data_IF_454457303598
#
_entry.id   IF_454457303598
#
_cell.length_a   1.000
_cell.length_b   1.000
_cell.length_c   1.000
_cell.angle_alpha   90.00
_cell.angle_beta   90.00
_cell.angle_gamma   90.00
#
_symmetry.space_group_name_H-M   'P 1'
#
loop_
_entity.id
_entity.type
_entity.pdbx_description
1 polymer ?
#
# COMPACT_ATOMS: atom_id res chain seq x y z
N UNK A 1 -23.92 47.47 54.17
CA UNK A 1 -22.37 48.48 54.22
C UNK A 1 -21.19 47.44 54.86
N UNK A 2 -20.58 47.61 53.72
CA UNK A 2 -18.94 46.62 53.80
C UNK A 2 -18.18 47.26 52.79
N UNK A 3 -17.23 47.80 52.67
CA UNK A 3 -16.23 48.52 51.63
C UNK A 3 -15.24 47.50 51.33
N UNK A 4 -15.47 47.68 49.87
CA UNK A 4 -14.01 46.89 49.08
C UNK A 4 -12.91 47.61 49.46
N UNK A 5 -11.95 47.04 49.65
CA UNK A 5 -10.62 47.45 49.42
C UNK A 5 -9.76 47.02 48.26
N UNK A 6 -9.33 47.46 47.21
CA UNK A 6 -8.74 47.59 46.09
C UNK A 6 -7.41 47.77 46.82
N UNK A 7 -6.75 46.37 46.37
CA UNK A 7 -5.04 46.67 46.48
C UNK A 7 -4.23 46.05 44.93
N UNK A 8 -3.98 46.84 43.84
CA UNK A 8 -2.88 46.45 43.06
C UNK A 8 -1.85 46.66 43.94
N UNK A 9 -1.39 44.86 42.60
CA UNK A 9 -0.36 44.17 42.48
C UNK A 9 0.33 44.44 41.24
N UNK A 10 0.92 45.20 40.44
CA UNK A 10 1.96 45.41 39.52
C UNK A 10 2.48 44.30 39.58
N UNK A 11 2.13 43.14 38.70
CA UNK A 11 2.98 42.27 37.90
C UNK A 11 3.24 42.18 36.99
N UNK A 12 5.19 42.47 36.60
CA UNK A 12 5.94 42.90 35.49
C UNK A 12 5.89 41.32 34.87
N UNK A 13 5.07 40.78 34.13
CA UNK A 13 4.66 39.50 33.15
C UNK A 13 6.05 40.18 32.08
N UNK A 14 7.37 39.34 32.28
CA UNK A 14 7.91 39.60 30.61
C UNK A 14 7.56 38.59 29.97
N UNK A 15 7.02 39.02 28.70
CA UNK A 15 6.42 38.28 27.74
C UNK A 15 7.60 37.60 27.09
N UNK A 16 8.11 36.62 26.84
CA UNK A 16 9.09 35.33 26.68
C UNK A 16 8.40 35.63 25.07
N UNK A 17 8.65 36.60 24.25
CA UNK A 17 8.40 36.17 22.58
C UNK A 17 9.16 34.41 22.19
N UNK A 18 8.31 33.53 21.89
CA UNK A 18 8.76 32.51 21.40
C UNK A 18 8.78 32.85 20.09
N UNK A 19 9.67 33.53 19.22
CA UNK A 19 10.13 33.58 17.91
C UNK A 19 9.44 32.55 17.45
N UNK A 20 8.50 31.87 16.84
CA UNK A 20 8.67 31.21 15.59
C UNK A 20 9.36 31.41 15.05
N UNK A 21 10.27 30.19 14.77
CA UNK A 21 11.01 29.75 13.27
C UNK A 21 10.39 29.84 11.95
N UNK A 22 9.78 31.12 11.64
CA UNK A 22 9.15 30.76 10.13
C UNK A 22 10.04 29.58 9.33
N UNK A 23 9.69 28.62 9.09
CA UNK A 23 10.56 27.78 8.03
C UNK A 23 10.34 28.28 7.15
N UNK A 24 11.32 28.60 6.28
CA UNK A 24 11.68 29.21 4.65
C UNK A 24 10.58 28.44 3.82
N UNK A 25 9.83 28.76 3.35
CA UNK A 25 9.27 28.07 2.75
C UNK A 25 9.44 27.36 1.26
N UNK A 26 9.91 25.86 1.66
CA UNK A 26 10.83 25.27 0.41
C UNK A 26 10.14 25.48 -1.02
N UNK A 27 11.21 25.63 -1.60
CA UNK A 27 10.66 26.09 -2.77
C UNK A 27 10.42 24.86 -3.94
N UNK A 28 9.47 24.85 -4.47
CA UNK A 28 8.91 23.62 -5.20
C UNK A 28 9.90 23.31 -6.52
N UNK A 29 10.07 22.68 -6.83
CA UNK A 29 11.40 22.51 -8.39
C UNK A 29 10.12 22.68 -9.51
N UNK A 30 10.87 23.72 -10.45
CA UNK A 30 9.75 23.99 -11.93
C UNK A 30 9.28 22.60 -12.34
N UNK A 31 10.06 21.53 -12.36
CA UNK A 31 9.89 20.20 -12.55
C UNK A 31 8.68 19.66 -12.61
N UNK A 32 8.24 20.05 -10.84
CA UNK A 32 7.34 19.18 -10.19
C UNK A 32 6.03 19.84 -10.40
N UNK A 33 6.18 21.30 -10.44
CA UNK A 33 5.22 22.08 -11.54
C UNK A 33 4.45 21.30 -12.58
N UNK A 34 5.52 21.08 -13.22
CA UNK A 34 5.35 21.41 -14.78
C UNK A 34 4.17 19.61 -14.65
N UNK A 35 4.97 18.53 -13.99
CA UNK A 35 4.84 17.00 -13.83
C UNK A 35 3.22 17.07 -12.81
N UNK A 36 3.36 18.00 -12.21
CA UNK A 36 1.66 18.11 -11.21
C UNK A 36 0.42 18.82 -12.20
N UNK A 37 1.10 19.76 -13.51
CA UNK A 37 0.08 19.67 -14.24
C UNK A 37 -0.32 18.61 -15.41
N UNK A 38 0.57 18.40 -15.97
CA UNK A 38 0.52 17.00 -16.49
C UNK A 38 -0.63 15.79 -16.12
N UNK A 39 -0.08 15.72 -14.33
CA UNK A 39 -1.45 15.28 -13.26
C UNK A 39 -2.58 15.27 -13.52
N UNK A 40 -2.91 16.67 -13.37
CA UNK A 40 -4.01 17.29 -13.27
C UNK A 40 -4.57 16.79 -15.05
N UNK A 41 -3.90 17.03 -15.99
CA UNK A 41 -4.81 16.88 -17.29
C UNK A 41 -5.10 15.50 -17.36
N UNK A 42 -4.37 14.47 -17.05
CA UNK A 42 -4.40 12.75 -17.51
C UNK A 42 -5.69 12.24 -15.99
N UNK A 43 -5.94 12.98 -14.76
CA UNK A 43 -6.18 13.07 -14.00
C UNK A 43 -8.10 13.38 -14.32
N UNK A 44 -8.06 14.14 -15.25
CA UNK A 44 -9.56 14.86 -16.61
C UNK A 44 -10.20 13.43 -17.14
N UNK A 45 -8.54 12.82 -18.04
CA UNK A 45 -8.68 12.12 -19.32
C UNK A 45 -9.16 10.77 -18.33
N UNK A 46 -8.81 10.47 -17.57
CA UNK A 46 -9.11 9.36 -16.42
C UNK A 46 -10.76 9.23 -16.12
N UNK A 47 -11.53 10.33 -16.19
CA UNK A 47 -12.67 10.83 -14.74
C UNK A 47 -12.30 10.63 -13.75
N UNK A 48 -11.20 11.35 -13.46
CA UNK A 48 -11.41 11.14 -11.68
C UNK A 48 -11.53 12.47 -11.13
N UNK A 49 -12.86 12.03 -9.89
CA UNK A 49 -13.42 13.53 -9.71
C UNK A 49 -12.71 14.37 -8.82
N UNK A 50 -11.69 13.37 -8.10
CA UNK A 50 -10.96 13.96 -7.15
C UNK A 50 -9.85 13.14 -6.90
N UNK A 51 -8.59 13.57 -6.57
CA UNK A 51 -7.33 13.05 -5.98
C UNK A 51 -6.54 14.23 -4.45
N UNK A 52 -5.88 13.26 -3.84
CA UNK A 52 -5.01 13.65 -2.64
C UNK A 52 -3.48 13.00 -3.03
N UNK A 53 -2.74 14.37 -3.36
CA UNK A 53 -1.58 14.26 -3.87
C UNK A 53 -0.01 14.57 -2.56
N UNK A 54 0.72 13.75 -2.11
CA UNK A 54 1.66 14.42 -1.51
C UNK A 54 3.10 13.76 -2.29
N UNK A 55 4.07 14.78 -2.45
CA UNK A 55 5.79 14.40 -2.48
C UNK A 55 6.34 14.92 -1.43
N UNK A 56 7.62 14.03 -1.16
CA UNK A 56 8.36 14.22 0.25
C UNK A 56 9.77 13.77 -0.85
N UNK A 57 11.09 14.54 -0.95
CA UNK A 57 12.24 14.26 -1.25
C UNK A 57 12.83 15.22 -0.62
N UNK A 58 14.28 14.34 -0.28
CA UNK A 58 15.49 14.86 0.81
C UNK A 58 14.89 15.47 1.69
N UNK A 59 14.67 14.71 2.60
CA UNK A 59 13.69 14.49 3.87
C UNK A 59 12.92 16.32 4.03
N UNK A 60 12.48 16.83 3.12
CA UNK A 60 11.11 17.67 2.48
C UNK A 60 9.74 17.67 2.44
N UNK A 61 8.90 18.12 2.63
CA UNK A 61 7.45 18.03 2.00
C UNK A 61 7.79 19.05 0.88
N UNK A 62 7.75 18.69 -0.38
CA UNK A 62 7.78 19.31 -1.60
C UNK A 62 6.28 20.04 -1.75
N UNK A 63 5.19 18.80 -1.69
CA UNK A 63 3.42 19.13 -2.50
C UNK A 63 2.79 18.36 -1.51
N UNK A 64 2.32 18.53 -0.46
CA UNK A 64 0.59 18.31 0.04
C UNK A 64 -0.80 18.58 -0.77
N UNK A 65 -1.51 18.30 -2.09
CA UNK A 65 -2.31 18.81 -2.44
C UNK A 65 -3.60 18.03 -2.72
N UNK A 66 -5.05 18.70 -2.66
CA UNK A 66 -5.95 18.38 -3.37
C UNK A 66 -6.03 18.49 -4.84
N UNK A 67 -6.52 17.75 -5.59
CA UNK A 67 -7.13 18.09 -6.88
C UNK A 67 -8.20 17.96 -7.10
N UNK A 68 -9.22 18.31 -8.22
CA UNK A 68 -10.75 17.92 -8.44
C UNK A 68 -11.53 18.38 -6.84
N UNK A 69 -12.51 17.02 -7.02
CA UNK A 69 -13.77 17.31 -6.20
C UNK A 69 -13.72 16.01 -4.77
N UNK A 70 -13.94 16.99 -3.70
CA UNK A 70 -14.15 15.65 -2.98
C UNK A 70 -15.61 14.78 -2.90
N UNK A 71 -16.38 15.90 -3.28
CA UNK A 71 -18.13 15.61 -3.18
C UNK A 71 -18.04 15.64 -4.64
N UNK A 72 -18.76 15.08 -5.72
CA UNK A 72 -19.56 15.35 -7.02
C UNK A 72 -21.31 16.18 -6.98
N UNK A 73 -21.73 15.77 -5.75
CA UNK A 73 -23.06 16.35 -5.99
C UNK A 73 -22.87 17.59 -5.09
N UNK A 74 -22.06 17.98 -4.54
CA UNK A 74 -21.98 19.20 -3.43
C UNK A 74 -20.82 19.89 -4.16
N UNK A 75 -20.21 19.45 -5.25
CA UNK A 75 -18.88 20.12 -6.01
C UNK A 75 -17.75 20.72 -4.66
N UNK A 76 -17.86 19.64 -3.56
CA UNK A 76 -16.45 20.06 -2.52
C UNK A 76 -15.05 20.13 -3.31
N UNK A 77 -14.55 20.88 -3.31
CA UNK A 77 -13.05 21.02 -3.94
C UNK A 77 -12.21 20.06 -2.64
N UNK A 78 -11.75 19.18 -3.65
CA UNK A 78 -10.35 18.04 -2.70
C UNK A 78 -8.99 19.53 -2.73
N UNK A 79 -9.19 18.85 -0.85
CA UNK A 79 -8.07 20.01 -0.07
C UNK A 79 -6.87 19.48 0.13
N UNK A 80 -5.63 19.65 0.63
CA UNK A 80 -4.17 18.94 0.76
C UNK A 80 -5.14 18.12 2.70
N UNK A 81 -5.87 18.74 3.07
CA UNK A 81 -6.59 17.84 4.28
C UNK A 81 -7.70 17.02 3.90
N UNK A 82 -8.39 16.98 2.90
CA UNK A 82 -9.56 16.06 2.52
C UNK A 82 -8.85 14.37 2.87
N UNK A 83 -9.49 13.64 3.21
CA UNK A 83 -9.76 12.24 3.62
C UNK A 83 -9.61 11.27 2.58
N UNK A 84 -8.90 10.52 2.11
CA UNK A 84 -9.38 9.35 1.31
C UNK A 84 -8.80 8.44 1.91
N UNK A 85 -9.72 7.14 1.54
CA UNK A 85 -8.91 5.85 2.13
C UNK A 85 -7.98 5.18 1.94
N UNK A 86 -7.09 4.74 2.57
CA UNK A 86 -5.84 4.37 1.66
C UNK A 86 -5.77 3.13 1.36
N UNK A 87 -6.71 2.12 1.41
CA UNK A 87 -7.29 0.77 1.39
C UNK A 87 -5.48 -0.15 2.17
N UNK A 88 -5.03 -1.09 1.30
CA UNK A 88 -3.63 -1.85 1.58
C UNK A 88 -2.69 -1.24 1.83
N UNK A 89 -2.33 0.50 1.72
CA UNK A 89 -1.46 1.03 1.78
C UNK A 89 -1.24 1.22 3.93
N UNK A 90 -2.32 1.06 4.41
CA UNK A 90 -2.59 1.19 5.52
C UNK A 90 -1.98 -0.30 6.16
N UNK A 91 -1.42 -1.36 5.79
CA UNK A 91 -0.49 -2.79 5.94
C UNK A 91 0.51 -1.82 6.62
N UNK A 92 1.56 -0.89 5.89
CA UNK A 92 2.15 -0.81 6.78
C UNK A 92 2.27 -0.10 8.37
N UNK A 93 1.12 0.68 8.09
CA UNK A 93 1.01 1.53 9.75
C UNK A 93 0.41 0.23 10.75
N UNK A 94 -0.43 -1.02 10.15
CA UNK A 94 -0.53 -1.63 11.00
C UNK A 94 0.41 -2.92 11.38
N UNK A 95 1.28 -3.38 10.29
CA UNK A 95 2.83 -3.55 10.75
C UNK A 95 3.76 -2.81 11.67
N UNK A 96 3.61 -1.35 11.36
CA UNK A 96 4.47 -0.57 12.16
C UNK A 96 3.82 -1.27 13.66
N UNK A 97 2.56 -0.94 14.17
CA UNK A 97 1.94 -1.35 15.15
C UNK A 97 2.88 -2.53 15.91
N UNK A 98 2.50 -3.67 14.93
CA UNK A 98 3.31 -5.41 15.40
C UNK A 98 4.39 -4.89 16.21
N UNK A 99 5.58 -4.67 14.88
CA UNK A 99 6.56 -3.99 15.30
C UNK A 99 7.25 -3.90 16.38
N UNK A 100 6.54 -2.52 16.87
CA UNK A 100 6.59 -1.87 18.19
C UNK A 100 6.56 -2.99 19.47
N UNK A 101 5.47 -3.54 18.90
CA UNK A 101 4.78 -4.57 20.43
C UNK A 101 6.52 -5.34 20.09
N UNK A 102 7.30 -6.16 18.98
CA UNK A 102 8.46 -6.87 18.69
C UNK A 102 9.46 -5.88 19.72
N UNK A 103 9.72 -4.76 19.51
CA UNK A 103 11.03 -3.67 19.71
C UNK A 103 10.94 -3.85 21.65
N UNK A 104 9.18 -3.95 21.85
CA UNK A 104 8.84 -3.24 23.28
C UNK A 104 9.60 -4.88 23.99
N UNK A 105 9.81 -5.95 23.12
CA UNK A 105 9.83 -7.77 23.75
C UNK A 105 8.22 -7.90 24.21
N UNK A 106 7.04 -7.33 23.78
CA UNK A 106 6.06 -8.06 24.14
C UNK A 106 5.49 -9.13 23.43
N UNK A 107 6.34 -9.39 22.51
CA UNK A 107 6.05 -10.72 21.38
C UNK A 107 7.48 -10.78 20.47
N UNK A 108 7.40 -11.79 19.65
CA UNK A 108 8.60 -12.09 19.31
C UNK A 108 8.03 -12.11 17.53
N UNK A 109 9.00 -12.19 16.57
CA UNK A 109 8.30 -12.63 15.04
C UNK A 109 8.36 -13.85 15.19
N UNK A 110 8.53 -14.43 15.92
CA UNK A 110 8.87 -15.89 15.59
C UNK A 110 8.05 -16.70 16.62
N UNK A 111 7.01 -16.08 17.10
CA UNK A 111 6.27 -16.37 18.00
C UNK A 111 4.61 -16.68 16.92
N UNK A 112 4.42 -18.07 16.85
CA UNK A 112 2.78 -18.52 16.78
C UNK A 112 2.09 -17.62 17.10
N UNK A 113 1.02 -17.10 16.16
CA UNK A 113 0.03 -16.07 16.11
C UNK A 113 -1.22 -16.27 17.65
N UNK A 114 -1.10 -17.76 17.38
CA UNK A 114 -2.47 -18.15 18.75
C UNK A 114 -1.60 -17.69 19.98
N UNK A 115 -0.38 -17.70 19.96
CA UNK A 115 -0.02 -17.19 21.66
C UNK A 115 -0.46 -16.06 22.21
N UNK A 116 -0.65 -15.12 21.50
CA UNK A 116 -1.05 -13.64 21.54
C UNK A 116 -2.39 -13.52 21.14
N UNK A 117 -2.81 -14.20 20.24
CA UNK A 117 -3.80 -14.03 19.88
C UNK A 117 -5.53 -14.46 20.03
N UNK A 118 -6.34 -14.79 21.01
CA UNK A 118 -7.05 -15.54 21.53
C UNK A 118 -8.10 -16.04 20.60
N UNK A 119 -8.63 -17.38 20.67
CA UNK A 119 -10.22 -17.93 20.05
C UNK A 119 -9.50 -18.03 18.29
N UNK A 120 -8.42 -18.03 18.33
CA UNK A 120 -8.13 -18.14 17.06
C UNK A 120 -8.20 -20.22 16.28
N UNK A 121 -8.45 -20.41 15.04
CA UNK A 121 -8.71 -21.48 14.57
C UNK A 121 -7.43 -22.12 14.76
N UNK A 122 -6.80 -23.51 15.09
CA UNK A 122 -6.11 -24.29 14.91
C UNK A 122 -5.22 -24.16 13.96
N UNK A 123 -5.70 -24.12 12.48
CA UNK A 123 -4.66 -23.95 11.30
C UNK A 123 -4.05 -22.10 11.46
N UNK A 124 -4.52 -21.53 11.78
CA UNK A 124 -4.12 -19.97 12.09
C UNK A 124 -3.11 -19.93 12.91
N UNK A 125 -3.42 -20.38 14.23
CA UNK A 125 -2.99 -20.04 15.71
C UNK A 125 -1.32 -20.66 15.17
N UNK A 126 -0.82 -21.45 14.28
CA UNK A 126 0.03 -21.77 14.67
C UNK A 126 1.64 -21.58 13.52
N UNK A 127 0.67 -20.28 13.14
CA UNK A 127 1.32 -19.73 11.92
C UNK A 127 2.17 -18.46 12.81
N UNK A 128 3.85 -18.29 12.56
CA UNK A 128 4.59 -17.26 13.05
C UNK A 128 3.77 -15.81 12.56
N UNK A 129 4.19 -14.77 13.50
CA UNK A 129 3.98 -13.47 13.23
C UNK A 129 4.81 -12.81 11.92
N UNK A 130 5.91 -13.26 11.67
CA UNK A 130 6.39 -13.14 10.61
C UNK A 130 5.92 -13.23 9.16
N UNK A 131 4.98 -14.27 9.47
CA UNK A 131 4.50 -14.95 7.86
C UNK A 131 3.59 -14.06 7.23
N UNK A 132 2.90 -14.26 9.03
CA UNK A 132 1.30 -13.15 8.21
C UNK A 132 1.96 -11.48 8.05
N UNK A 133 2.61 -11.02 8.55
CA UNK A 133 3.00 -9.77 7.66
C UNK A 133 3.61 -9.67 6.27
N UNK A 134 4.47 -10.20 6.27
CA UNK A 134 5.40 -10.80 4.54
C UNK A 134 4.07 -11.47 3.70
N UNK A 135 3.00 -11.81 4.26
CA UNK A 135 2.28 -12.78 3.22
C UNK A 135 2.63 -14.81 2.61
N UNK A 136 3.16 -14.77 3.65
CA UNK A 136 4.02 -16.14 3.59
C UNK A 136 3.47 -17.51 4.62
N UNK A 137 2.44 -16.78 4.84
CA UNK A 137 1.62 -17.81 6.33
C UNK A 137 0.34 -18.79 5.61
N UNK A 138 0.13 -19.05 4.48
CA UNK A 138 -0.52 -19.59 3.83
C UNK A 138 -2.15 -19.21 4.13
N UNK A 139 -2.15 -18.36 5.05
CA UNK A 139 -3.89 -18.16 5.49
C UNK A 139 -4.55 -17.86 3.93
N UNK A 140 -5.65 -18.44 4.11
CA UNK A 140 -6.66 -18.06 2.63
C UNK A 140 -7.24 -16.77 3.13
N UNK A 141 -6.97 -15.99 1.35
CA UNK A 141 -7.85 -14.30 1.50
C UNK A 141 -9.42 -14.60 1.66
N UNK A 142 -9.79 -13.38 2.81
CA UNK A 142 -11.51 -13.59 3.19
C UNK A 142 -12.02 -12.90 1.92
N UNK A 143 -11.73 -12.46 0.82
CA UNK A 143 -12.38 -12.12 -0.18
C UNK A 143 -12.51 -13.21 -1.38
N UNK A 144 -12.31 -14.17 -1.05
CA UNK A 144 -12.15 -15.53 -1.59
C UNK A 144 -13.95 -16.11 -0.76
N UNK A 145 -13.96 -15.88 0.80
CA UNK A 145 -15.01 -16.24 1.18
C UNK A 145 -16.36 -16.12 0.54
N UNK A 146 -17.08 -17.45 0.25
CA UNK A 146 -18.44 -17.43 -0.53
C UNK A 146 -19.65 -16.77 0.05
N UNK A 147 -20.18 -15.71 0.22
CA UNK A 147 -21.19 -14.82 0.15
C UNK A 147 -20.32 -13.67 0.82
N UNK A 148 -19.15 -12.85 0.51
CA UNK A 148 -18.88 -11.90 1.54
C UNK A 148 -19.02 -10.90 1.24
N UNK A 149 -19.57 -10.35 1.59
CA UNK A 149 -19.95 -8.38 0.99
C UNK A 149 -19.22 -7.27 1.82
N UNK A 150 -18.69 -6.22 1.75
CA UNK A 150 -18.64 -5.49 2.21
C UNK A 150 -19.30 -4.41 2.78
N UNK A 151 -20.29 -4.69 2.54
CA UNK A 151 -21.85 -3.86 3.17
C UNK A 151 -22.42 -4.22 4.30
N UNK A 152 -22.00 -5.66 4.45
CA UNK A 152 -22.40 -6.53 6.00
C UNK A 152 -21.50 -6.72 6.73
N UNK A 153 -22.17 -6.43 8.37
CA UNK A 153 -21.28 -6.59 9.22
C UNK A 153 -20.82 -8.04 9.47
N UNK A 154 -19.79 -8.32 9.70
CA UNK A 154 -19.54 -9.99 10.24
C UNK A 154 -18.28 -9.80 11.76
N UNK A 155 -18.80 -9.83 13.04
CA UNK A 155 -18.49 -9.73 13.80
C UNK A 155 -17.05 -10.82 14.09
N UNK A 156 -15.76 -10.63 14.75
CA UNK A 156 -14.45 -11.74 15.32
C UNK A 156 -14.49 -12.88 15.03
N UNK A 157 -15.89 -13.41 15.74
CA UNK A 157 -16.18 -15.31 15.75
C UNK A 157 -16.58 -15.75 14.43
N UNK A 158 -17.81 -14.98 13.95
CA UNK A 158 -18.27 -15.45 12.79
C UNK A 158 -16.94 -15.49 11.30
N UNK A 159 -16.44 -14.33 11.22
CA UNK A 159 -15.06 -13.76 10.62
C UNK A 159 -14.38 -15.14 10.34
N UNK A 160 -13.74 -15.28 11.64
CA UNK A 160 -12.45 -16.59 12.09
C UNK A 160 -13.19 -18.27 11.97
N UNK A 161 -14.47 -18.53 12.11
CA UNK A 161 -15.27 -19.27 11.39
C UNK A 161 -15.36 -20.26 10.09
N UNK A 162 -15.75 -18.88 9.25
CA UNK A 162 -15.85 -18.34 7.77
C UNK A 162 -14.57 -18.44 7.37
N UNK A 163 -13.66 -18.07 7.58
CA UNK A 163 -12.20 -17.61 7.04
C UNK A 163 -11.78 -19.41 7.34
N UNK A 164 -11.30 -20.02 8.42
CA UNK A 164 -11.42 -21.52 9.02
C UNK A 164 -12.10 -22.15 8.17
N UNK A 165 -13.13 -22.44 7.41
CA UNK A 165 -13.62 -23.11 6.27
C UNK A 165 -13.08 -23.19 5.22
N UNK A 166 -11.99 -22.65 4.69
CA UNK A 166 -11.10 -22.81 3.40
C UNK A 166 -9.99 -23.53 3.84
N UNK A 167 -9.47 -24.42 3.25
CA UNK A 167 -8.29 -24.74 3.44
C UNK A 167 -7.08 -23.53 3.00
N UNK A 168 -5.75 -23.88 4.12
CA UNK A 168 -4.70 -23.05 4.49
C UNK A 168 -4.30 -23.40 2.78
N UNK A 169 -3.97 -22.29 1.82
CA UNK A 169 -3.11 -21.77 0.48
C UNK A 169 -2.08 -23.30 0.78
N UNK A 170 -0.96 -22.47 1.62
CA UNK A 170 0.02 -23.66 1.65
C UNK A 170 0.73 -23.51 2.99
N UNK A 171 1.92 -24.42 3.78
CA UNK A 171 2.13 -24.52 4.75
C UNK A 171 3.51 -22.84 4.93
N UNK A 172 3.46 -22.23 6.24
CA UNK A 172 4.08 -21.08 6.44
C UNK A 172 5.57 -20.99 5.78
N UNK A 173 6.04 -20.24 5.15
CA UNK A 173 7.37 -19.71 4.99
C UNK A 173 7.49 -20.54 3.17
N UNK A 174 6.91 -21.57 2.87
CA UNK A 174 6.34 -22.42 1.47
C UNK A 174 6.43 -21.76 0.22
N UNK A 175 5.85 -20.07 0.27
CA UNK A 175 5.16 -19.46 -0.83
C UNK A 175 5.12 -18.17 -0.42
N UNK A 176 4.60 -17.66 -1.22
CA UNK A 176 3.76 -16.12 -1.00
C UNK A 176 2.69 -16.61 -1.53
N UNK A 177 1.76 -15.96 -0.95
CA UNK A 177 0.00 -15.24 -1.25
C UNK A 177 -0.62 -13.98 -0.36
N UNK A 178 -0.93 -12.94 -1.52
CA UNK A 178 -1.13 -12.17 -0.88
C UNK A 178 -2.74 -12.37 0.69
N UNK A 179 -2.74 -12.17 1.27
CA UNK A 179 -3.93 -12.18 2.10
C UNK A 179 -3.85 -11.24 2.91
N UNK A 180 -5.39 -10.82 2.94
CA UNK A 180 -5.83 -9.75 3.88
C UNK A 180 -6.27 -10.19 5.40
N UNK A 181 -6.82 -11.70 4.97
CA UNK A 181 -6.86 -12.14 6.57
C UNK A 181 -5.95 -12.57 7.33
N UNK A 182 -4.58 -12.65 6.57
CA UNK A 182 -3.36 -12.40 7.92
C UNK A 182 -2.78 -10.86 8.33
N UNK A 183 -3.51 -10.27 7.63
CA UNK A 183 -3.44 -8.62 8.54
C UNK A 183 -4.87 -8.49 9.45
N UNK A 184 -5.91 -8.82 8.97
CA UNK A 184 -6.85 -9.09 10.13
C UNK A 184 -6.72 -9.68 11.80
N UNK A 185 -5.87 -10.75 11.20
CA UNK A 185 -5.26 -11.91 12.16
C UNK A 185 -4.63 -11.11 13.75
N UNK A 186 -3.73 -10.34 12.54
CA UNK A 186 -2.19 -9.21 13.22
C UNK A 186 -2.91 -8.08 14.14
N UNK A 187 -5.13 -7.22 13.60
CA UNK A 187 -5.43 -6.65 14.44
C UNK A 187 -6.19 -7.17 15.85
N UNK A 188 -6.02 -8.72 15.71
CA UNK A 188 -6.58 -9.38 16.70
C UNK A 188 -5.70 -9.65 17.79
N UNK A 189 -4.55 -10.12 17.14
CA UNK A 189 -3.45 -9.87 18.17
C UNK A 189 -3.04 -8.55 18.59
N UNK A 190 -2.86 -7.60 18.04
CA UNK A 190 -3.12 -5.88 18.80
C UNK A 190 -3.78 -5.95 19.62
N UNK A 191 -5.21 -6.41 19.33
CA UNK A 191 -5.83 -5.46 20.27
C UNK A 191 -5.67 -6.91 21.61
N UNK A 192 -5.61 -7.73 21.67
CA UNK A 192 -5.49 -9.31 22.48
C UNK A 192 -4.26 -8.96 23.37
N UNK A 193 -3.33 -8.41 22.99
CA UNK A 193 -2.26 -7.94 23.68
C UNK A 193 -1.78 -6.91 24.41
N UNK A 194 -2.71 -5.68 24.07
CA UNK A 194 -2.65 -4.44 24.40
C UNK A 194 -3.86 -4.19 25.21
N UNK A 195 -5.02 -5.31 25.23
CA UNK A 195 -6.09 -4.89 25.99
C UNK A 195 -7.24 -3.38 24.59
N UNK A 196 -6.39 -2.91 24.00
CA UNK A 196 -6.76 -1.50 23.19
C UNK A 196 -7.64 -2.07 22.11
N UNK A 197 -8.79 -1.20 21.61
CA UNK A 197 -8.92 -1.13 20.16
C UNK A 197 -7.91 -1.25 19.30
N UNK A 198 -8.20 -1.65 18.03
CA UNK A 198 -6.82 -0.84 17.01
C UNK A 198 -7.09 0.31 16.88
N UNK A 199 -8.37 1.01 16.32
CA UNK A 199 -8.23 2.57 16.26
C UNK A 199 -7.64 3.18 17.75
N UNK A 200 -8.00 3.01 18.79
CA UNK A 200 -7.07 3.51 19.87
C UNK A 200 -5.69 3.14 19.91
N UNK A 201 -4.97 1.94 19.35
CA UNK A 201 -3.59 1.67 19.53
C UNK A 201 -3.12 2.62 18.43
N UNK A 202 -4.08 2.62 16.96
CA UNK A 202 -3.67 3.35 16.05
C UNK A 202 -3.12 5.03 16.30
N UNK A 203 -4.26 5.01 16.93
CA UNK A 203 -4.20 6.62 17.43
C UNK A 203 -2.93 7.33 18.29
N UNK A 204 -3.01 6.54 19.07
CA UNK A 204 -1.91 6.55 20.52
C UNK A 204 -0.67 6.54 20.06
N UNK A 205 -0.30 5.46 19.26
CA UNK A 205 1.06 5.06 19.09
C UNK A 205 1.47 5.51 17.80
N UNK A 206 0.92 5.27 16.79
CA UNK A 206 1.24 5.98 15.07
C UNK A 206 1.22 7.62 15.25
N UNK A 207 -0.27 7.81 14.84
CA UNK A 207 -0.56 8.83 14.31
C UNK A 207 -0.31 9.88 15.28
N UNK A 208 -0.76 10.37 16.94
CA UNK A 208 -0.16 11.42 17.48
C UNK A 208 1.20 11.42 17.63
N UNK A 209 2.21 10.80 17.92
CA UNK A 209 3.35 10.20 17.48
C UNK A 209 4.31 10.87 16.08
N UNK A 210 3.88 10.37 15.51
CA UNK A 210 4.24 10.85 13.93
C UNK A 210 3.69 12.30 13.09
N UNK A 211 2.49 13.11 14.53
CA UNK A 211 2.11 13.92 14.10
C UNK A 211 1.00 14.19 12.62
N UNK A 212 0.40 13.03 12.41
CA UNK A 212 -0.65 13.05 12.25
C UNK A 212 -2.45 13.43 12.18
N UNK A 213 -2.70 14.58 12.48
CA UNK A 213 -3.90 15.10 12.94
C UNK A 213 -5.07 14.57 12.39
N UNK A 214 -4.83 14.59 10.61
CA UNK A 214 -6.22 14.23 10.10
C UNK A 214 -6.31 12.82 10.09
N UNK A 215 -5.71 12.07 10.21
CA UNK A 215 -5.07 10.32 9.89
C UNK A 215 -6.14 9.71 11.00
N UNK A 216 -6.90 8.62 10.64
CA UNK A 216 -7.94 7.68 11.78
C UNK A 216 -8.08 6.37 10.67
N UNK A 217 -8.49 5.43 12.18
CA UNK A 217 -9.01 4.31 11.92
C UNK A 217 -10.60 4.59 11.22
N UNK A 218 -11.18 4.15 10.16
CA UNK A 218 -12.32 4.37 9.01
C UNK A 218 -13.74 4.02 10.55
N UNK A 219 -14.61 4.48 10.18
CA UNK A 219 -15.69 4.47 10.68
C UNK A 219 -16.83 4.83 9.63
N UNK A 220 -17.45 3.25 9.11
CA UNK A 220 -18.62 4.22 7.70
C UNK A 220 -20.19 4.97 8.71
N UNK A 221 -19.80 4.07 9.53
CA UNK A 221 -21.41 4.54 10.32
C UNK A 221 -20.98 6.35 10.88
N UNK A 222 -19.97 6.64 10.94
CA UNK A 222 -19.83 7.87 11.83
C UNK A 222 -19.81 9.17 10.70
N UNK A 223 -20.61 10.27 11.10
CA UNK A 223 -20.04 11.54 10.33
C UNK A 223 -18.14 11.80 10.27
N UNK A 224 -17.77 11.64 9.41
CA UNK A 224 -16.08 12.22 9.26
C UNK A 224 -16.09 13.52 8.21
N UNK A 225 -15.65 14.52 9.14
CA UNK A 225 -16.15 16.17 8.16
C UNK A 225 -14.35 15.51 7.58
N UNK A 226 -14.28 16.33 6.45
CA UNK A 226 -13.37 16.21 5.59
C UNK A 226 -12.93 14.92 4.73
N UNK A 227 -13.66 13.72 4.84
CA UNK A 227 -13.85 12.86 3.95
C UNK A 227 -14.70 12.89 2.41
N UNK A 228 -13.63 12.60 1.49
CA UNK A 228 -14.07 12.42 0.60
C UNK A 228 -15.36 11.65 0.46
N UNK A 229 -16.19 11.34 -0.94
CA UNK A 229 -17.19 10.41 -1.22
C UNK A 229 -16.35 9.41 -1.98
N UNK A 230 -16.67 8.43 -1.92
CA UNK A 230 -16.41 7.00 -2.87
C UNK A 230 -17.34 7.07 -4.25
N UNK A 231 -16.71 6.74 -5.17
CA UNK A 231 -17.27 6.54 -6.84
C UNK A 231 -16.47 5.38 -7.27
N UNK A 232 -17.52 4.71 -8.06
CA UNK A 232 -16.81 3.56 -8.86
C UNK A 232 -17.64 4.22 -10.33
N UNK A 233 -17.25 3.66 -11.53
CA UNK A 233 -17.15 3.49 -12.98
C UNK A 233 -18.21 2.22 -12.92
N UNK A 234 -19.64 2.76 -13.25
CA UNK A 234 -20.60 1.47 -13.61
C UNK A 234 -21.13 1.69 -14.90
N UNK A 235 -21.05 0.66 -15.79
CA UNK A 235 -21.82 1.27 -17.54
C UNK A 235 -21.53 2.59 -17.90
N UNK A 236 -20.12 2.83 -17.54
CA UNK A 236 -19.59 4.40 -18.79
C UNK A 236 -20.10 5.12 -17.82
N UNK A 237 -20.69 5.40 -16.75
CA UNK A 237 -21.00 6.62 -15.80
C UNK A 237 -20.56 6.16 -14.09
N UNK A 238 -19.81 7.53 -14.03
CA UNK A 238 -20.09 7.86 -12.43
C UNK A 238 -20.82 7.28 -11.46
N UNK A 239 -20.72 6.66 -10.37
CA UNK A 239 -21.65 6.50 -9.84
C UNK A 239 -21.23 6.18 -8.34
N UNK A 240 -21.83 6.14 -7.34
CA UNK A 240 -21.50 6.01 -6.01
C UNK A 240 -21.08 4.60 -5.55
N UNK A 241 -20.19 4.27 -5.05
CA UNK A 241 -19.74 3.12 -4.44
C UNK A 241 -21.00 2.42 -3.40
N UNK A 242 -20.36 1.49 -3.35
CA UNK A 242 -21.06 0.41 -2.62
C UNK A 242 -20.80 1.22 -0.54
N UNK A 243 -21.54 1.60 -0.13
CA UNK A 243 -20.92 1.76 2.02
C UNK A 243 -20.73 0.81 2.32
N UNK A 244 -19.40 1.09 2.61
CA UNK A 244 -18.90 -0.39 3.56
C UNK A 244 -19.64 -0.41 4.50
N UNK A 245 -19.70 -1.60 5.50
CA UNK A 245 -20.02 -1.63 7.32
C UNK A 245 -19.00 -0.91 7.78
N UNK A 246 -19.33 -0.53 8.57
CA UNK A 246 -18.65 0.12 9.66
C UNK A 246 -17.65 -0.87 10.53
N UNK A 247 -17.62 -2.39 10.94
CA UNK A 247 -16.77 -3.30 11.21
C UNK A 247 -15.64 -3.72 9.96
N UNK A 248 -15.71 -3.43 9.22
CA UNK A 248 -15.24 -3.89 7.93
C UNK A 248 -14.14 -2.65 7.63
N UNK A 249 -15.28 -1.35 7.48
CA UNK A 249 -14.41 -0.04 7.15
C UNK A 249 -13.25 0.67 8.16
N UNK A 250 -13.01 -0.16 9.25
CA UNK A 250 -12.37 0.06 9.97
C UNK A 250 -11.16 -1.66 10.29
N UNK A 251 -11.27 -2.32 9.37
CA UNK A 251 -10.41 -3.32 9.29
C UNK A 251 -9.03 -3.11 9.35
N UNK A 252 -7.72 -4.12 9.69
CA UNK A 252 -6.60 -3.31 10.20
C UNK A 252 -5.61 -3.45 8.78
N UNK A 253 -6.49 -4.40 8.01
CA UNK A 253 -5.83 -4.65 6.61
C UNK A 253 -6.25 -3.61 5.43
N UNK A 254 -6.91 -3.11 5.84
CA UNK A 254 -7.26 -1.78 4.68
C UNK A 254 -7.73 -0.24 5.65
N UNK A 255 -7.90 -0.09 6.88
CA UNK A 255 -8.95 0.31 7.59
C UNK A 255 -8.55 2.64 7.62
N UNK A 256 -7.55 2.37 6.86
CA UNK A 256 -7.06 3.75 7.58
C UNK A 256 -7.34 4.87 6.80
N UNK A 257 -8.28 6.01 7.13
CA UNK A 257 -8.24 7.90 6.05
C UNK A 257 -7.12 7.99 6.83
N UNK A 258 -6.17 8.72 5.52
CA UNK A 258 -5.34 9.93 5.38
C UNK A 258 -5.50 10.95 4.46
N UNK A 259 -5.40 12.21 5.09
CA UNK A 259 -5.28 13.30 3.90
C UNK A 259 -3.84 13.05 2.70
N UNK A 260 -3.70 14.14 2.26
CA UNK A 260 -2.02 14.34 1.42
C UNK A 260 -1.23 15.21 2.28
N UNK A 261 -1.91 15.74 3.35
CA UNK A 261 -0.69 16.58 4.29
C UNK A 261 -0.17 15.34 5.21
N UNK A 262 -0.94 14.16 5.68
CA UNK A 262 -0.58 13.22 6.42
C UNK A 262 0.09 12.11 6.21
N UNK A 263 -0.38 11.55 4.60
CA UNK A 263 0.62 10.65 4.08
C UNK A 263 2.21 11.29 4.03
N UNK A 264 2.22 12.60 3.56
CA UNK A 264 3.15 13.35 3.41
C UNK A 264 4.35 13.08 5.21
N UNK A 265 3.62 13.24 6.05
CA UNK A 265 4.01 13.46 7.30
C UNK A 265 4.63 12.13 7.61
N UNK A 266 3.59 11.02 7.01
CA UNK A 266 3.78 9.42 7.71
C UNK A 266 5.43 9.24 6.98
N UNK A 267 5.53 9.89 5.67
CA UNK A 267 6.96 9.35 4.54
C UNK A 267 8.16 9.98 5.24
N UNK A 268 7.94 11.26 5.81
CA UNK A 268 8.56 11.97 6.43
C UNK A 268 9.30 11.28 7.45
N UNK A 269 7.76 10.62 8.39
CA UNK A 269 8.38 10.00 10.12
C UNK A 269 9.27 8.86 9.24
N UNK A 270 8.95 7.79 8.04
CA UNK A 270 9.79 6.80 7.73
C UNK A 270 11.28 7.00 7.20
N UNK A 271 11.43 8.51 6.90
CA UNK A 271 12.85 8.69 6.91
C UNK A 271 13.72 9.01 7.52
N UNK A 272 12.83 10.30 8.41
CA UNK A 272 13.99 10.90 9.57
C UNK A 272 13.04 11.29 11.07
N UNK A 273 12.13 10.33 11.08
CA UNK A 273 11.43 10.09 12.46
C UNK A 273 11.67 9.46 13.57
N UNK A 274 11.28 9.53 14.65
CA UNK A 274 11.91 8.45 15.72
C UNK A 274 10.21 7.29 16.34
N UNK A 275 9.58 7.46 15.33
CA UNK A 275 8.33 6.57 15.04
C UNK A 275 7.52 6.75 13.90
N UNK A 276 7.85 5.43 13.29
CA UNK A 276 8.59 4.65 13.36
C UNK A 276 9.85 4.62 13.77
N UNK A 277 10.82 3.78 14.37
CA UNK A 277 11.95 3.56 14.90
C UNK A 277 12.71 3.37 13.53
N UNK A 278 14.23 3.38 13.62
CA UNK A 278 14.57 2.85 12.34
C UNK A 278 14.74 1.83 12.16
N UNK A 279 14.93 0.80 13.11
CA UNK A 279 14.64 -0.77 12.95
C UNK A 279 13.69 -1.12 12.38
N UNK A 280 12.21 -0.50 13.00
CA UNK A 280 10.84 -0.78 12.64
C UNK A 280 11.06 -0.90 10.83
N UNK A 281 11.51 0.55 10.89
CA UNK A 281 11.57 0.93 9.13
C UNK A 281 12.20 -0.42 8.24
N UNK A 282 13.45 -0.39 8.97
CA UNK A 282 14.12 -1.38 8.05
C UNK A 282 12.85 -2.78 8.07
N UNK A 283 12.52 -3.76 8.92
CA UNK A 283 11.95 -4.14 8.84
C UNK A 283 10.89 -4.73 7.79
N UNK A 284 10.10 -3.18 7.67
CA UNK A 284 9.20 -3.00 7.14
C UNK A 284 9.65 -2.87 5.67
N UNK A 285 10.57 -2.69 5.52
CA UNK A 285 10.49 -2.62 3.96
C UNK A 285 12.09 -3.64 3.47
N UNK A 286 12.13 -4.60 4.98
CA UNK A 286 13.59 -6.17 4.33
C UNK A 286 12.37 -6.98 3.64
N UNK A 287 12.91 -7.35 2.21
CA UNK A 287 11.89 -8.73 1.74
C UNK A 287 11.98 -9.88 2.40
N UNK A 288 11.13 -10.90 2.46
CA UNK A 288 11.35 -12.15 3.23
C UNK A 288 11.41 -12.89 2.39
N UNK A 289 12.81 -13.72 3.35
CA UNK A 289 12.69 -15.34 2.11
C UNK A 289 12.58 -16.28 2.42
N UNK A 290 11.73 -16.84 1.82
CA UNK A 290 10.84 -18.29 2.02
C UNK A 290 11.95 -19.65 1.77
N UNK A 291 11.41 -20.82 2.36
CA UNK A 291 11.86 -22.27 2.15
C UNK A 291 12.96 -22.42 1.41
N UNK A 292 12.67 -22.12 0.00
CA UNK A 292 13.49 -22.51 -0.99
C UNK A 292 14.65 -21.46 -1.16
N UNK A 293 15.07 -20.30 -0.56
CA UNK A 293 15.80 -19.68 -0.16
C UNK A 293 15.64 -18.21 -1.37
N UNK A 294 14.43 -18.29 -1.81
CA UNK A 294 14.26 -17.47 -2.88
C UNK A 294 13.50 -15.90 -2.26
N UNK A 295 13.60 -14.49 -2.31
CA UNK A 295 12.92 -13.49 -2.11
C UNK A 295 10.97 -13.09 -2.52
N UNK A 296 10.71 -12.96 -1.91
CA UNK A 296 9.11 -12.52 -2.04
C UNK A 296 8.89 -11.38 -2.81
N UNK A 297 9.84 -10.74 -2.50
CA UNK A 297 9.83 -9.23 -2.77
C UNK A 297 8.90 -8.16 -2.19
N UNK A 298 8.65 -8.94 -0.61
CA UNK A 298 7.45 -8.26 0.08
C UNK A 298 7.90 -8.17 1.69
N UNK A 299 8.14 -6.82 2.24
CA UNK A 299 7.94 -6.59 3.54
C UNK A 299 7.21 -7.33 4.36
N UNK A 300 6.93 -6.19 5.06
CA UNK A 300 5.44 -5.90 6.09
C UNK A 300 5.21 -4.66 5.84
N UNK A 301 4.06 -4.69 4.64
CA UNK A 301 2.90 -3.97 4.24
C UNK A 301 3.61 -3.19 3.07
N UNK A 302 4.81 -3.48 2.36
CA UNK A 302 5.44 -3.06 1.56
C UNK A 302 5.98 -3.83 0.20
N UNK A 303 5.89 -4.17 -0.64
CA UNK A 303 6.25 -4.32 -2.06
C UNK A 303 7.65 -4.10 -2.11
N UNK A 304 8.47 -4.48 -2.20
CA UNK A 304 10.06 -4.06 -2.32
C UNK A 304 10.76 -4.30 -4.01
N UNK A 305 11.52 -3.86 -4.48
CA UNK A 305 12.40 -4.21 -6.20
C UNK A 305 12.97 -2.99 -5.49
N UNK A 306 13.65 -3.54 -6.85
CA UNK A 306 15.68 -2.29 -7.29
C UNK A 306 15.20 -2.14 -8.91
N UNK A 307 15.02 -0.57 -9.04
CA UNK A 307 15.26 -0.18 -10.06
C UNK A 307 15.91 0.84 -10.40
N UNK A 308 16.84 0.93 -11.71
CA UNK A 308 18.01 1.32 -11.97
C UNK A 308 19.13 1.37 -11.09
N UNK A 309 18.75 0.23 -10.22
CA UNK A 309 20.19 0.08 -9.63
C UNK A 309 19.68 0.47 -8.08
N UNK A 310 18.73 1.22 -7.73
CA UNK A 310 18.38 1.26 -6.31
C UNK A 310 17.00 0.69 -5.91
N UNK A 311 16.85 1.03 -4.54
CA UNK A 311 16.07 0.01 -3.65
C UNK A 311 14.71 0.91 -4.16
N UNK A 312 13.54 0.33 -3.56
CA UNK A 312 12.29 1.05 -4.30
C UNK A 312 11.22 0.09 -3.38
N UNK A 313 10.24 1.05 -2.83
CA UNK A 313 9.05 0.38 -1.81
C UNK A 313 8.21 0.73 -2.49
N UNK A 314 6.81 -0.06 -2.47
CA UNK A 314 5.25 0.78 -3.10
C UNK A 314 4.52 -0.39 -2.54
N UNK A 315 3.35 0.23 -3.17
CA UNK A 315 2.01 -0.66 -2.16
C UNK A 315 0.86 0.23 -2.83
N UNK A 316 -0.14 -0.38 -3.75
CA UNK A 316 -1.57 0.23 -4.06
C UNK A 316 -2.09 -0.28 -2.62
N UNK A 317 -3.42 0.63 -2.45
CA UNK A 317 -4.39 -0.07 -2.03
C UNK A 317 -5.77 0.47 -2.72
N UNK A 318 -6.72 -0.80 -2.58
CA UNK A 318 -8.15 -0.71 -3.14
C UNK A 318 -9.53 -1.02 -2.22
N UNK A 319 -10.63 0.02 -2.03
CA UNK A 319 -11.19 -0.03 -0.87
C UNK A 319 -12.45 0.42 -2.41
N UNK A 320 -14.10 -0.32 -1.46
CA UNK A 320 -14.94 0.30 -2.92
C UNK A 320 -14.54 1.65 -2.79
N UNK A 321 -15.05 2.22 -3.72
CA UNK A 321 -14.96 4.04 -4.86
C UNK A 321 -13.23 4.64 -4.02
N UNK A 322 -12.30 3.71 -3.75
CA UNK A 322 -10.96 4.49 -3.66
C UNK A 322 -9.85 3.46 -4.12
N UNK A 323 -8.73 4.03 -4.49
CA UNK A 323 -7.46 3.69 -5.09
C UNK A 323 -6.67 4.72 -4.82
N UNK A 324 -5.72 3.76 -3.97
CA UNK A 324 -4.43 4.56 -3.24
C UNK A 324 -2.99 3.56 -3.92
N UNK A 325 -2.29 4.57 -4.52
CA UNK A 325 -0.73 4.14 -4.72
C UNK A 325 0.41 4.75 -4.30
N UNK A 326 1.23 4.20 -3.39
CA UNK A 326 2.49 4.54 -2.39
C UNK A 326 3.82 4.29 -3.07
N UNK A 327 4.71 5.39 -3.47
CA UNK A 327 5.48 4.98 -3.99
C UNK A 327 6.75 5.39 -3.30
N UNK A 328 8.13 4.64 -3.15
CA UNK A 328 9.28 5.36 -2.55
C UNK A 328 10.62 4.94 -2.83
N UNK A 329 11.74 5.81 -3.07
CA UNK A 329 12.68 5.09 -2.98
C UNK A 329 13.90 5.97 -2.14
N UNK A 330 14.14 5.03 -1.14
CA UNK A 330 15.00 5.32 0.47
C UNK A 330 16.51 5.67 -0.35
N UNK A 331 17.06 5.41 -1.27
CA UNK A 331 18.08 5.89 -1.51
C UNK A 331 17.98 7.39 -2.48
N UNK A 332 17.40 7.91 -3.06
CA UNK A 332 17.09 9.14 -3.24
C UNK A 332 16.10 10.42 -2.62
N UNK A 333 16.18 9.75 -0.88
CA UNK A 333 15.28 10.28 0.04
C UNK A 333 13.63 10.73 -0.90
N UNK A 334 13.16 10.26 -1.89
CA UNK A 334 11.52 10.38 -2.52
C UNK A 334 10.89 9.18 -2.25
N UNK A 335 9.67 10.04 -1.74
CA UNK A 335 8.20 8.94 -1.85
C UNK A 335 7.16 10.07 -2.40
N UNK A 336 6.22 9.52 -2.77
CA UNK A 336 5.51 10.08 -3.79
C UNK A 336 3.97 9.23 -3.08
N UNK A 337 2.55 9.76 -2.72
CA UNK A 337 1.46 8.68 -2.36
C UNK A 337 0.53 9.59 -3.41
N UNK A 338 -0.06 8.86 -3.78
CA UNK A 338 -1.32 9.30 -4.62
C UNK A 338 -2.95 8.90 -4.39
N UNK A 339 -3.68 9.31 -4.37
CA UNK A 339 -4.91 8.87 -3.51
C UNK A 339 -6.32 9.39 -4.68
N UNK A 340 -7.22 8.33 -5.01
CA UNK A 340 -8.30 8.99 -5.93
C UNK A 340 -9.77 8.45 -5.18
N UNK A 341 -10.65 9.31 -5.33
CA UNK A 341 -12.07 8.83 -5.05
C UNK A 341 -12.69 8.13 -5.96
N UNK A 342 -12.46 7.51 -6.95
CA UNK A 342 -13.14 6.52 -8.24
C UNK A 342 -12.08 5.38 -8.08
N UNK A 343 -12.80 4.08 -7.96
CA UNK A 343 -12.72 2.73 -8.32
C UNK A 343 -13.05 2.49 -10.16
N UNK A 344 -12.15 2.52 -10.66
CA UNK A 344 -12.17 2.45 -12.32
C UNK A 344 -10.71 1.87 -12.58
N UNK A 345 -10.19 0.99 -13.84
CA UNK A 345 -9.32 0.99 -14.41
C UNK A 345 -8.40 1.50 -14.99
N UNK A 346 -9.16 2.51 -15.08
CA UNK A 346 -8.13 3.68 -15.79
C UNK A 346 -8.03 4.72 -14.66
N UNK A 347 -8.98 5.20 -13.26
CA UNK A 347 -8.31 5.56 -12.21
C UNK A 347 -7.25 4.54 -12.04
N UNK A 348 -7.06 3.47 -12.00
CA UNK A 348 -6.17 2.60 -10.96
C UNK A 348 -4.67 2.99 -11.86
N UNK A 349 -4.48 3.24 -13.48
CA UNK A 349 -3.33 3.86 -14.43
C UNK A 349 -2.92 4.61 -13.65
N UNK A 350 -3.90 5.72 -14.10
CA UNK A 350 -3.45 7.27 -13.74
C UNK A 350 -2.88 7.66 -12.47
N UNK A 351 -3.49 6.55 -11.54
CA UNK A 351 -2.30 7.34 -9.91
C UNK A 351 -1.73 6.55 -9.79
N UNK A 352 -1.49 5.43 -10.89
CA UNK A 352 0.10 5.15 -10.68
C UNK A 352 1.29 5.72 -11.61
N UNK A 353 0.88 6.15 -12.77
CA UNK A 353 1.46 6.73 -13.54
C UNK A 353 1.86 8.20 -12.64
N UNK A 354 0.92 8.95 -12.46
CA UNK A 354 0.95 10.17 -11.81
C UNK A 354 1.68 9.70 -10.61
N UNK A 355 2.04 9.30 -10.29
CA UNK A 355 2.92 8.67 -9.13
C UNK A 355 4.46 8.87 -9.34
N UNK A 356 4.87 7.70 -10.54
CA UNK A 356 5.55 7.81 -10.94
C UNK A 356 6.59 8.67 -11.50
N UNK A 357 5.43 9.40 -12.04
CA UNK A 357 5.96 10.85 -12.62
C UNK A 357 6.18 11.56 -11.90
N UNK A 358 5.60 12.28 -10.88
CA UNK A 358 6.21 13.24 -9.89
C UNK A 358 7.31 12.59 -9.19
N UNK A 359 7.43 11.12 -8.71
CA UNK A 359 8.49 10.69 -8.08
C UNK A 359 10.07 11.10 -9.10
N UNK A 360 9.83 11.06 -10.70
CA UNK A 360 10.53 11.27 -11.40
C UNK A 360 11.37 12.82 -11.70
N UNK A 361 10.15 13.26 -11.55
CA UNK A 361 10.35 14.63 -11.52
C UNK A 361 11.33 15.64 -11.01
N UNK A 362 10.86 14.86 -8.94
CA UNK A 362 11.57 15.57 -8.03
C UNK A 362 13.76 14.62 -7.96
N UNK A 363 13.54 13.20 -8.53
CA UNK A 363 14.60 12.64 -8.50
C UNK A 363 14.58 11.55 -9.77
N UNK A 364 15.61 12.37 -10.83
CA UNK A 364 15.29 11.93 -12.10
C UNK A 364 16.06 10.50 -11.96
N UNK A 365 15.81 9.15 -12.95
CA UNK A 365 16.17 8.00 -12.99
C UNK A 365 15.95 7.42 -11.45
N UNK A 366 14.81 7.43 -11.00
CA UNK A 366 14.88 6.74 -9.53
C UNK A 366 13.29 6.11 -9.91
N UNK A 367 12.26 6.07 -11.47
CA UNK A 367 11.48 5.30 -11.84
C UNK A 367 11.75 4.72 -12.99
N UNK A 368 10.88 3.53 -13.10
CA UNK A 368 10.92 2.65 -14.06
C UNK A 368 10.85 3.50 -15.51
N UNK A 369 10.30 4.87 -15.25
CA UNK A 369 9.73 5.83 -16.98
C UNK A 369 11.39 6.23 -17.14
N UNK A 370 12.62 5.93 -16.70
CA UNK A 370 13.60 6.49 -16.82
C UNK A 370 14.48 5.31 -17.84
N UNK A 371 14.05 4.23 -17.47
CA UNK A 371 14.61 3.07 -18.19
C UNK A 371 14.98 2.82 -19.77
N UNK A 372 15.97 2.44 -20.40
CA UNK A 372 15.81 2.45 -21.82
C UNK A 372 16.29 1.60 -21.97
N UNK A 373 15.96 0.96 -23.43
CA UNK A 373 16.15 -0.13 -23.72
C UNK A 373 17.63 -1.38 -23.29
N UNK A 374 17.56 -2.39 -23.36
CA UNK A 374 18.70 -3.27 -23.30
C UNK A 374 19.00 -4.49 -24.15
N UNK A 375 20.11 -4.80 -24.47
CA UNK A 375 19.77 -6.30 -25.13
C UNK A 375 19.55 -7.38 -24.53
N UNK A 376 18.47 -7.77 -24.86
CA UNK A 376 17.75 -9.38 -24.43
C UNK A 376 19.11 -10.24 -24.88
N UNK A 377 19.09 -11.01 -24.02
CA UNK A 377 20.35 -11.85 -24.06
C UNK A 377 19.53 -13.20 -23.93
N UNK A 378 18.50 -13.64 -23.70
CA UNK A 378 17.61 -14.59 -23.22
C UNK A 378 16.20 -14.55 -24.05
N UNK A 379 16.19 -14.07 -25.70
CA UNK A 379 15.08 -14.01 -26.38
C UNK A 379 14.17 -15.18 -26.33
N UNK A 380 14.52 -16.46 -26.42
CA UNK A 380 13.53 -17.65 -26.11
C UNK A 380 12.94 -17.57 -24.64
N UNK A 381 13.56 -17.25 -23.58
CA UNK A 381 13.06 -16.93 -22.61
C UNK A 381 11.89 -16.03 -22.62
N UNK A 382 12.39 -14.76 -23.43
CA UNK A 382 11.25 -13.52 -23.37
C UNK A 382 9.88 -13.83 -24.30
N UNK A 383 10.79 -14.14 -25.30
CA UNK A 383 8.90 -14.44 -26.47
C UNK A 383 8.19 -16.17 -25.28
N UNK A 384 8.92 -16.93 -24.64
CA UNK A 384 8.18 -17.40 -23.99
C UNK A 384 7.50 -17.17 -22.68
N UNK A 385 7.52 -15.93 -21.86
CA UNK A 385 7.08 -15.51 -21.12
C UNK A 385 6.04 -14.55 -21.94
N UNK A 386 6.06 -13.88 -22.98
CA UNK A 386 5.17 -13.46 -23.78
C UNK A 386 3.91 -14.39 -24.28
N UNK A 387 4.17 -15.23 -24.53
CA UNK A 387 3.76 -16.46 -24.96
C UNK A 387 2.74 -16.65 -23.57
N UNK A 388 2.86 -16.88 -22.73
CA UNK A 388 1.99 -17.50 -21.37
C UNK A 388 1.25 -16.36 -21.50
N UNK A 389 1.71 -14.89 -21.45
CA UNK A 389 1.00 -13.74 -21.08
C UNK A 389 0.07 -13.38 -21.77
N UNK A 390 0.29 -13.94 -23.36
CA UNK A 390 -0.76 -13.51 -24.16
C UNK A 390 -1.30 -14.57 -24.31
N UNK A 391 -1.87 -15.65 -23.71
CA UNK A 391 -2.51 -16.93 -23.88
C UNK A 391 -4.17 -16.05 -23.02
N UNK A 392 -4.72 -15.83 -22.81
CA UNK A 392 -6.02 -14.89 -22.12
C UNK A 392 -6.87 -16.09 -21.31
N UNK A 393 -7.17 -16.97 -21.59
CA UNK A 393 -7.80 -18.10 -20.24
C UNK A 393 -7.13 -18.92 -20.49
N UNK A 394 -5.91 -19.00 -21.20
CA UNK A 394 -5.77 -20.65 -21.07
C UNK A 394 -4.75 -21.23 -20.11
N UNK A 395 -5.00 -22.04 -19.34
CA UNK A 395 -4.90 -22.28 -17.65
C UNK A 395 -3.15 -22.58 -18.03
N UNK A 396 -2.62 -21.89 -17.10
CA UNK A 396 -1.13 -22.02 -17.23
C UNK A 396 -0.49 -23.08 -17.01
N UNK A 397 0.85 -23.89 -17.67
CA UNK A 397 1.15 -25.27 -17.30
C UNK A 397 1.93 -25.07 -16.04
N UNK A 398 1.54 -25.80 -14.96
CA UNK A 398 2.70 -26.26 -13.95
C UNK A 398 4.19 -26.09 -14.11
N UNK A 399 4.84 -26.57 -15.10
CA UNK A 399 6.19 -26.59 -15.88
C UNK A 399 6.85 -25.33 -16.36
N UNK A 400 5.51 -24.60 -16.30
CA UNK A 400 6.11 -22.69 -16.65
C UNK A 400 6.72 -22.10 -15.30
N UNK A 401 5.94 -22.55 -14.28
CA UNK A 401 6.12 -21.87 -13.20
C UNK A 401 6.93 -22.84 -11.97
N UNK A 402 8.17 -21.88 -10.73
CA UNK A 402 8.27 -22.41 -9.67
C UNK A 402 7.41 -23.40 -9.08
N UNK A 403 7.98 -24.34 -8.41
CA UNK A 403 7.09 -25.46 -7.51
C UNK A 403 6.33 -25.19 -6.45
N UNK A 404 6.93 -23.33 -6.01
CA UNK A 404 5.94 -23.11 -4.66
C UNK A 404 5.09 -22.06 -5.47
N UNK A 405 4.80 -21.68 -6.97
CA UNK A 405 3.51 -21.38 -7.35
C UNK A 405 3.08 -22.40 -8.05
N UNK A 406 3.46 -23.29 -8.80
CA UNK A 406 3.01 -23.78 -9.45
C UNK A 406 1.88 -24.40 -8.71
N UNK A 407 1.83 -24.90 -7.33
CA UNK A 407 0.96 -25.21 -6.31
C UNK A 407 -0.56 -24.58 -6.24
N UNK A 408 -0.03 -23.26 -6.43
CA UNK A 408 -0.98 -21.65 -6.32
C UNK A 408 -1.40 -21.60 -7.40
N UNK A 409 -0.98 -22.33 -8.88
CA UNK A 409 -2.23 -22.21 -9.59
C UNK A 409 -2.45 -23.41 -10.07
N UNK A 410 -1.81 -24.52 -9.55
CA UNK A 410 -3.06 -26.07 -10.24
C UNK A 410 -4.43 -26.73 -9.42
N UNK A 411 -4.27 -25.59 -8.54
CA UNK A 411 -5.74 -25.55 -7.42
C UNK A 411 -6.39 -24.85 -7.26
N UNK A 412 -6.21 -23.63 -7.46
CA UNK A 412 -6.71 -22.23 -7.32
C UNK A 412 -6.73 -21.32 -8.34
N UNK A 413 -7.33 -20.33 -9.10
CA UNK A 413 -6.92 -19.39 -9.56
C UNK A 413 -6.35 -18.04 -8.56
N UNK A 414 -4.88 -17.98 -8.21
CA UNK A 414 -4.20 -17.32 -7.25
C UNK A 414 -4.84 -16.03 -7.26
N UNK A 415 -5.27 -15.14 -6.38
CA UNK A 415 -5.68 -14.04 -5.91
C UNK A 415 -4.66 -12.92 -6.13
N UNK A 416 -3.17 -13.64 -6.57
CA UNK A 416 -2.33 -12.99 -6.98
C UNK A 416 -1.39 -12.27 -8.80
N UNK A 417 -3.04 -12.75 -9.42
CA UNK A 417 -3.19 -12.61 -10.94
C UNK A 417 -4.64 -12.00 -10.95
N UNK A 418 -4.56 -10.81 -11.06
CA UNK A 418 -5.56 -10.17 -11.43
C UNK A 418 -7.05 -11.08 -12.26
N UNK A 419 -8.03 -11.29 -13.04
CA UNK A 419 -8.64 -11.48 -13.74
C UNK A 419 -8.49 -10.82 -15.19
N UNK A 420 -8.05 -11.65 -16.20
CA UNK A 420 -7.98 -11.05 -17.39
C UNK A 420 -6.77 -10.33 -17.06
N UNK A 421 -5.09 -10.67 -16.84
CA UNK A 421 -3.99 -10.31 -17.16
C UNK A 421 -3.48 -10.62 -18.42
N UNK A 422 -3.90 -11.72 -18.87
CA UNK A 422 -3.73 -11.85 -20.52
C UNK A 422 -4.49 -11.43 -21.44
N UNK A 423 -5.36 -10.68 -20.86
CA UNK A 423 -6.62 -9.96 -22.06
C UNK A 423 -6.01 -8.19 -22.23
N UNK A 424 -5.43 -8.14 -21.06
CA UNK A 424 -4.49 -6.72 -20.44
C UNK A 424 -3.12 -6.48 -21.59
N UNK A 425 -2.45 -7.72 -21.65
CA UNK A 425 -1.25 -7.75 -22.31
C UNK A 425 -1.45 -7.89 -23.66
N UNK A 426 -2.42 -8.76 -24.21
CA UNK A 426 -2.45 -8.74 -25.78
C UNK A 426 -2.50 -7.48 -26.88
N UNK A 427 -1.07 -7.69 -27.49
CA UNK A 427 -1.19 -7.08 -28.48
C UNK A 427 -0.29 -5.75 -28.06
N UNK A 428 0.42 -5.99 -26.72
CA UNK A 428 1.24 -4.78 -26.36
C UNK A 428 3.01 -5.83 -27.13
N UNK A 429 3.80 -4.59 -27.52
CA UNK A 429 5.21 -4.57 -27.60
C UNK A 429 6.09 -4.92 -26.17
N UNK A 430 6.77 -6.12 -26.45
CA UNK A 430 7.64 -6.57 -24.61
C UNK A 430 9.07 -5.46 -25.37
N UNK A 431 9.64 -5.17 -24.43
CA UNK A 431 11.07 -4.46 -24.51
C UNK A 431 11.44 -4.62 -23.14
N UNK A 432 12.94 -5.59 -22.89
CA UNK A 432 13.85 -5.27 -22.10
C UNK A 432 14.15 -4.48 -21.62
N UNK A 433 14.14 -3.71 -20.60
CA UNK A 433 14.38 -2.35 -19.94
C UNK A 433 15.38 -2.70 -19.11
N UNK A 434 15.65 -3.51 -17.87
CA UNK A 434 16.43 -3.66 -16.67
C UNK A 434 16.54 -5.29 -16.70
N UNK A 435 17.58 -5.38 -16.07
CA UNK A 435 17.78 -7.17 -15.57
C UNK A 435 18.74 -7.03 -14.24
N UNK A 436 18.78 -7.93 -12.97
CA UNK A 436 19.53 -7.91 -11.99
C UNK A 436 19.29 -9.49 -11.53
N UNK A 437 20.22 -9.87 -11.36
CA UNK A 437 20.36 -11.26 -9.96
C UNK A 437 19.95 -11.46 -8.72
N UNK A 438 18.68 -11.75 -8.35
CA UNK A 438 18.94 -12.23 -6.70
C UNK A 438 19.47 -13.59 -6.81
N UNK A 439 19.32 -13.77 -5.22
CA UNK A 439 19.66 -14.74 -4.72
C UNK A 439 18.63 -16.21 -5.03
N UNK A 440 19.04 -17.43 -5.94
CA UNK A 440 18.44 -18.30 -6.46
C UNK A 440 17.66 -17.51 -7.52
N UNK A 441 17.90 -16.54 -8.75
CA UNK A 441 17.24 -16.25 -9.69
C UNK A 441 17.54 -14.94 -10.40
N UNK A 442 16.95 -14.43 -11.19
CA UNK A 442 17.47 -13.58 -11.95
C UNK A 442 15.48 -12.92 -11.99
N UNK A 443 15.74 -11.53 -12.08
CA UNK A 443 14.82 -10.18 -12.25
C UNK A 443 14.97 -9.79 -13.79
N UNK A 444 14.09 -9.97 -14.53
CA UNK A 444 13.81 -9.23 -15.91
C UNK A 444 12.76 -8.13 -15.91
N UNK A 445 12.99 -6.90 -16.44
CA UNK A 445 12.11 -6.10 -16.06
C UNK A 445 11.68 -5.55 -17.75
N UNK A 446 10.24 -5.63 -17.88
CA UNK A 446 9.57 -5.18 -19.33
C UNK A 446 9.32 -4.08 -19.49
N UNK A 447 9.57 -3.23 -20.69
CA UNK A 447 8.24 -2.46 -20.87
C UNK A 447 7.57 -2.96 -21.87
N UNK A 448 6.31 -2.74 -21.80
CA UNK A 448 5.17 -3.46 -22.23
C UNK A 448 4.39 -2.55 -22.87
N UNK A 449 4.05 -1.60 -24.24
CA UNK A 449 3.97 -0.40 -24.75
C UNK A 449 2.88 -0.83 -26.07
N UNK A 450 1.71 0.33 -26.33
CA UNK A 450 0.83 0.04 -27.13
C UNK A 450 0.20 1.25 -27.34
N UNK A 451 0.49 2.10 -28.41
CA UNK A 451 -0.49 3.54 -28.27
C UNK A 451 -0.07 4.36 -28.06
N UNK A 452 1.17 4.24 -27.25
CA UNK A 452 1.52 5.65 -26.85
C UNK A 452 1.18 5.38 -24.99
N UNK A 453 0.68 4.70 -24.29
CA UNK A 453 1.10 3.50 -23.20
C UNK A 453 1.84 2.76 -22.86
N UNK A 454 2.27 3.04 -21.81
CA UNK A 454 3.74 1.74 -20.90
C UNK A 454 2.97 1.87 -19.91
N UNK A 455 3.76 0.16 -19.81
CA UNK A 455 3.40 -0.71 -18.26
C UNK A 455 5.08 -1.10 -18.40
N UNK A 456 5.20 -1.58 -16.89
CA UNK A 456 6.86 -1.74 -16.47
C UNK A 456 5.99 -3.10 -15.82
N UNK A 457 6.86 -4.21 -16.04
CA UNK A 457 6.47 -5.73 -15.18
C UNK A 457 7.84 -5.90 -14.85
N UNK A 458 8.22 -6.80 -13.31
CA UNK A 458 8.92 -7.24 -13.73
C UNK A 458 8.93 -8.86 -13.50
N UNK A 459 9.41 -9.45 -14.09
CA UNK A 459 9.57 -10.65 -13.97
C UNK A 459 10.56 -11.51 -13.63
N UNK A 460 10.82 -12.87 -12.20
CA UNK A 460 11.63 -13.19 -11.63
C UNK A 460 11.48 -14.56 -12.40
N UNK A 461 12.92 -15.22 -12.58
CA UNK A 461 12.71 -16.77 -13.22
C UNK A 461 13.80 -17.52 -12.24
N UNK A 462 13.37 -18.41 -11.49
CA UNK A 462 14.59 -19.71 -11.38
C UNK A 462 15.15 -19.91 -12.46
N UNK A 463 16.47 -20.63 -11.70
CA UNK A 463 18.06 -20.56 -12.61
C UNK A 463 17.63 -21.85 -13.59
N UNK A 464 16.55 -22.70 -13.44
CA UNK A 464 16.08 -23.68 -14.70
C UNK A 464 15.01 -22.51 -15.73
N UNK A 465 14.36 -21.55 -15.52
CA UNK A 465 13.54 -20.82 -16.44
C UNK A 465 12.57 -20.38 -16.05
N UNK A 466 11.80 -21.39 -14.81
CA UNK A 466 10.64 -21.02 -14.80
C UNK A 466 10.19 -19.94 -13.68
N UNK A 467 8.87 -19.58 -13.99
CA UNK A 467 8.72 -17.92 -13.07
C UNK A 467 8.17 -18.55 -11.79
N UNK A 468 8.58 -17.53 -11.08
CA UNK A 468 8.61 -17.60 -9.72
C UNK A 468 8.21 -16.37 -8.86
N UNK A 469 7.97 -15.29 -9.68
CA UNK A 469 7.29 -13.79 -9.24
C UNK A 469 7.54 -12.88 -10.68
N UNK A 470 6.19 -12.48 -10.28
CA UNK A 470 5.57 -11.10 -11.24
C UNK A 470 5.15 -9.73 -10.91
N UNK A 471 5.69 -8.79 -10.55
CA UNK A 471 5.27 -7.55 -10.31
C UNK A 471 4.57 -6.63 -11.32
N UNK A 472 3.88 -5.95 -11.36
CA UNK A 472 3.64 -4.62 -12.19
C UNK A 472 4.33 -3.10 -11.35
N UNK A 473 4.76 -2.54 -12.26
CA UNK A 473 4.94 -1.02 -11.16
C UNK A 473 4.20 0.23 -12.35
#
# INVERSE_FOLDING_TARGET
>A
MGEWHRRGVLGLGGATLLAGRARAQVAVPPALEIAMEQVRRAMISADVPGAGISVVHGGEILAARGLGVASLPFQVPAQSTTLFHLGSVSKQLTAALVLELVEAGAISLDDPVGRHARDLPASFATVPIRNLLSHTGGVPDYEGLPGFEADRPIGRQAFLSAAAALPMDFAPGEAWAYSNTGYVLLGYLLADVTGRTYKALAAERLFRPADLPSARVDDAGAVIPGRAEPYLMSDGSVRHAVRMDSDYSGWPDGGILMSAQDTARWELALQTGPTPSRSTVATLTSPMIIQTGRSVAYGAGWFTDVVAGKAVQYHSGSVPGFLTFAYRSPDTGTAVTVMVNLESGPAGRFMREACLTLAEAVAPGSTPLALSPIPDDAPDLTARTFALFGRGDTPLSEDDYAPEISRLVGGRAPSAMPPNFGADLAGLSWTLVERHDEPNGQVRRYRLSRGGVSRHYSVAYAPDGRIYRVRSL
#
